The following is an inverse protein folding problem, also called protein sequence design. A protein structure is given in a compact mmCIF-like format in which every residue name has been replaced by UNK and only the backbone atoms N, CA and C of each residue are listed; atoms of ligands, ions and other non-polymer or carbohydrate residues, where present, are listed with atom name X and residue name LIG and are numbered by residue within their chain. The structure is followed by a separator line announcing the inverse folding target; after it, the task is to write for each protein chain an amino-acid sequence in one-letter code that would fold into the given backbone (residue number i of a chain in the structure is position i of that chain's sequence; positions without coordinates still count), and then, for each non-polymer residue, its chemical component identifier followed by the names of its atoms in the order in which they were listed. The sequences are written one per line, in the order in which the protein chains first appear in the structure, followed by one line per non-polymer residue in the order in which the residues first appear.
data_IF_250851524289
#
_entry.id   IF_250851524289
#
_cell.length_a   1.000
_cell.length_b   1.000
_cell.length_c   1.000
_cell.angle_alpha   90.00
_cell.angle_beta   90.00
_cell.angle_gamma   90.00
#
_symmetry.space_group_name_H-M   'P 1'
#
loop_
_entity.id
_entity.type
_entity.pdbx_description
1 polymer ?
#
# COMPACT_ATOMS: atom_id res chain seq x y z
N UNK A 1 -19.04 31.46 -13.67
CA UNK A 1 -18.21 30.86 -13.00
C UNK A 1 -16.87 31.41 -12.82
N UNK A 2 -16.34 31.78 -11.51
CA UNK A 2 -15.48 32.88 -10.94
C UNK A 2 -13.90 32.00 -11.16
N UNK A 3 -12.86 31.66 -11.41
CA UNK A 3 -11.77 31.12 -11.04
C UNK A 3 -10.92 31.61 -9.60
N UNK A 4 -11.07 30.62 -9.16
CA UNK A 4 -10.09 29.91 -8.06
C UNK A 4 -9.20 30.37 -8.51
N UNK A 5 -8.34 31.80 -7.36
CA UNK A 5 -6.79 32.50 -7.51
C UNK A 5 -5.99 31.39 -5.94
N UNK A 6 -5.63 31.01 -5.87
CA UNK A 6 -5.27 30.73 -4.61
C UNK A 6 -4.55 32.10 -3.87
N UNK A 7 -4.78 32.34 -2.69
CA UNK A 7 -4.39 33.35 -1.71
C UNK A 7 -2.65 33.69 -1.76
N UNK A 8 -1.95 34.20 -1.50
CA UNK A 8 -0.94 34.61 -1.19
C UNK A 8 -0.51 34.74 -0.26
N UNK A 9 -0.88 33.26 0.92
CA UNK A 9 -0.34 33.58 2.34
C UNK A 9 -0.38 32.06 3.01
N UNK A 10 0.96 32.01 3.60
CA UNK A 10 1.43 30.89 4.47
C UNK A 10 1.27 29.26 3.86
N UNK A 11 1.57 29.07 2.31
CA UNK A 11 1.36 27.92 1.87
C UNK A 11 2.99 26.98 1.49
N UNK A 12 4.04 27.52 1.89
CA UNK A 12 5.05 26.85 1.43
C UNK A 12 6.11 25.89 2.65
N UNK A 13 5.95 27.14 4.07
CA UNK A 13 6.83 26.81 5.06
C UNK A 13 5.79 25.26 5.98
N UNK A 14 4.65 25.51 5.59
CA UNK A 14 3.87 24.02 6.59
C UNK A 14 4.28 22.76 5.87
N UNK A 15 4.32 22.80 4.58
CA UNK A 15 4.86 21.74 4.10
C UNK A 15 6.08 21.02 3.97
N UNK A 16 7.32 22.35 4.51
CA UNK A 16 8.17 21.67 4.50
C UNK A 16 8.79 21.34 6.14
N UNK A 17 7.66 20.83 7.00
CA UNK A 17 7.32 20.45 8.12
C UNK A 17 7.04 19.04 8.17
N UNK A 18 6.65 18.76 7.13
CA UNK A 18 5.83 17.14 7.32
C UNK A 18 7.33 15.95 6.54
N UNK A 19 7.73 16.78 6.15
CA UNK A 19 9.04 15.93 5.35
C UNK A 19 10.16 15.57 6.30
N UNK A 20 9.98 16.59 8.04
CA UNK A 20 10.93 15.77 8.68
C UNK A 20 10.22 15.39 9.80
N UNK A 21 9.31 14.57 9.54
CA UNK A 21 8.70 13.79 10.83
C UNK A 21 9.89 12.89 11.69
N UNK A 22 10.68 13.22 12.75
CA UNK A 22 11.33 12.44 13.44
C UNK A 22 10.39 11.58 13.85
N UNK A 23 11.31 10.10 13.65
CA UNK A 23 10.94 8.92 14.04
C UNK A 23 10.29 9.07 15.35
N UNK A 24 8.94 8.61 15.96
CA UNK A 24 9.04 8.76 16.86
C UNK A 24 9.19 7.21 17.91
N UNK A 25 9.61 7.55 19.24
CA UNK A 25 9.67 5.97 19.48
C UNK A 25 8.65 5.02 18.39
N UNK A 26 9.35 3.57 18.50
CA UNK A 26 8.11 2.63 18.07
C UNK A 26 7.24 2.23 19.08
N UNK A 27 6.12 1.77 19.31
CA UNK A 27 4.84 1.45 20.09
C UNK A 27 5.50 0.48 20.76
N UNK A 28 5.59 0.67 21.98
CA UNK A 28 6.21 -0.24 22.89
C UNK A 28 5.83 -1.38 22.93
N UNK A 29 6.25 -2.98 23.06
CA UNK A 29 5.92 -4.42 23.02
C UNK A 29 4.37 -4.75 23.16
N UNK A 30 4.19 -4.16 24.79
CA UNK A 30 3.16 -4.32 25.21
C UNK A 30 1.58 -3.64 25.01
N UNK A 31 2.39 -2.59 23.87
CA UNK A 31 0.97 -1.58 23.52
C UNK A 31 0.79 -2.03 21.75
N UNK A 32 1.61 -2.89 21.48
CA UNK A 32 1.47 -3.31 19.78
C UNK A 32 0.22 -3.49 19.65
N UNK A 33 -0.77 -4.31 20.26
CA UNK A 33 -1.40 -4.92 19.97
C UNK A 33 -2.90 -3.91 19.86
N UNK A 34 -2.54 -2.99 20.88
CA UNK A 34 -4.03 -2.00 21.23
C UNK A 34 -3.63 -0.71 20.03
N UNK A 35 -2.74 -0.74 19.55
CA UNK A 35 -2.15 0.29 18.70
C UNK A 35 -2.96 0.26 17.35
N UNK A 36 -4.03 1.21 17.10
CA UNK A 36 -4.85 1.24 15.41
C UNK A 36 -4.51 2.17 15.02
N UNK A 37 -4.60 1.92 13.57
CA UNK A 37 -5.08 3.42 12.61
C UNK A 37 -5.76 4.25 12.96
N UNK A 38 -6.10 5.74 13.28
CA UNK A 38 -6.82 6.39 13.14
C UNK A 38 -7.98 6.45 12.23
N UNK A 39 -8.82 6.66 12.25
CA UNK A 39 -9.75 6.40 11.05
C UNK A 39 -10.17 4.95 10.31
N UNK A 40 -9.24 4.07 10.71
CA UNK A 40 -9.54 2.87 9.78
C UNK A 40 -9.49 1.76 10.68
N UNK A 41 -9.96 1.59 11.20
CA UNK A 41 -11.06 0.40 12.48
C UNK A 41 -10.64 -0.95 11.61
N UNK A 42 -10.43 -1.76 12.61
CA UNK A 42 -10.32 -3.31 12.01
C UNK A 42 -8.81 -3.29 10.47
N UNK A 43 -7.77 -1.96 11.10
CA UNK A 43 -6.53 -2.30 9.57
C UNK A 43 -5.59 -3.50 10.29
N UNK A 44 -6.21 -4.35 11.19
CA UNK A 44 -4.79 -5.17 11.52
C UNK A 44 -5.37 -6.57 11.58
N UNK A 45 -4.63 -7.26 11.55
CA UNK A 45 -5.49 -8.76 11.58
C UNK A 45 -4.25 -9.51 12.31
N UNK A 46 -4.22 -10.59 13.14
CA UNK A 46 -3.13 -11.08 13.96
C UNK A 46 -3.27 -12.56 13.97
N UNK A 47 -3.21 -13.35 12.78
CA UNK A 47 -3.42 -14.50 12.03
C UNK A 47 -2.51 -15.50 12.98
N UNK A 48 -1.86 -15.48 13.57
CA UNK A 48 -0.74 -16.51 14.21
C UNK A 48 -1.89 -15.90 15.68
N UNK A 49 -2.46 -15.47 16.05
CA UNK A 49 -3.27 -15.51 17.81
C UNK A 49 -4.80 -15.72 17.29
N UNK A 50 -5.27 -15.06 17.10
CA UNK A 50 -7.06 -15.00 16.19
C UNK A 50 -7.09 -14.46 14.80
N UNK A 51 -7.77 -15.58 14.76
CA UNK A 51 -8.19 -15.29 12.70
C UNK A 51 -9.34 -15.27 13.10
N UNK A 52 -10.13 -15.10 14.07
CA UNK A 52 -11.90 -15.34 13.98
C UNK A 52 -11.87 -13.61 13.23
N UNK A 53 -11.33 -12.43 13.76
CA UNK A 53 -11.96 -10.96 13.19
C UNK A 53 -11.53 -11.25 11.44
N UNK A 54 -10.41 -11.75 11.08
CA UNK A 54 -10.65 -12.16 9.61
C UNK A 54 -11.47 -12.53 9.05
N UNK A 55 -11.92 -13.73 9.73
CA UNK A 55 -12.82 -14.73 9.06
C UNK A 55 -14.58 -14.37 9.30
N UNK A 56 -14.45 -13.39 9.88
CA UNK A 56 -15.81 -12.69 10.31
C UNK A 56 -15.76 -11.17 9.32
N UNK A 57 -15.44 -11.03 8.66
CA UNK A 57 -14.61 -9.59 7.96
C UNK A 57 -14.80 -10.12 6.64
N UNK A 58 -14.40 -11.47 5.99
CA UNK A 58 -14.41 -12.28 5.20
C UNK A 58 -15.79 -12.70 4.79
N UNK A 59 -16.01 -13.30 5.79
CA UNK A 59 -17.74 -13.37 5.63
C UNK A 59 -18.79 -12.05 5.65
N UNK A 60 -18.69 -11.37 6.34
CA UNK A 60 -19.36 -9.84 5.93
C UNK A 60 -18.89 -9.37 4.66
N UNK A 61 -18.04 -9.48 4.08
CA UNK A 61 -17.37 -8.71 2.65
C UNK A 61 -18.52 -9.80 1.32
N UNK A 62 -18.57 -11.43 1.65
CA UNK A 62 -19.27 -11.86 1.12
C UNK A 62 -20.91 -11.68 0.68
N UNK A 63 -21.72 -11.72 2.19
CA UNK A 63 -22.62 -11.28 2.56
C UNK A 63 -23.04 -9.76 1.31
N UNK A 64 -22.42 -8.98 1.57
CA UNK A 64 -22.07 -7.62 1.00
C UNK A 64 -22.21 -7.87 -0.23
N UNK A 65 -21.66 -8.45 -1.06
CA UNK A 65 -21.39 -9.17 -2.44
C UNK A 65 -22.57 -9.61 -3.01
N UNK A 66 -23.44 -10.70 -2.40
CA UNK A 66 -24.64 -11.48 -2.42
C UNK A 66 -25.78 -10.58 -2.72
N UNK A 67 -25.82 -9.77 -1.76
CA UNK A 67 -26.68 -8.70 -1.15
C UNK A 67 -26.99 -7.55 -2.56
N UNK A 68 -25.40 -7.62 -3.08
CA UNK A 68 -25.40 -6.68 -4.14
C UNK A 68 -25.96 -7.10 -5.32
N UNK A 69 -24.93 -8.11 -6.01
CA UNK A 69 -25.99 -9.09 -6.91
C UNK A 69 -27.33 -9.03 -7.15
N UNK A 70 -27.80 -9.76 -5.56
CA UNK A 70 -29.53 -9.24 -5.59
C UNK A 70 -30.13 -8.24 -6.07
N UNK A 71 -30.04 -6.74 -5.72
CA UNK A 71 -30.36 -5.87 -5.93
C UNK A 71 -30.08 -5.63 -7.62
N UNK A 72 -29.42 -6.33 -8.33
CA UNK A 72 -29.40 -6.09 -9.99
C UNK A 72 -30.07 -7.08 -10.37
N UNK A 73 -30.49 -7.94 -9.63
CA UNK A 73 -31.07 -9.36 -10.26
C UNK A 73 -30.04 -10.07 -10.98
N UNK A 74 -28.55 -10.22 -10.42
CA UNK A 74 -27.90 -10.94 -11.03
C UNK A 74 -28.20 -12.57 -9.86
N UNK A 75 -27.21 -13.84 -10.07
CA UNK A 75 -26.96 -14.83 -9.32
C UNK A 75 -26.67 -14.60 -8.50
N UNK A 76 -27.13 -14.76 -7.14
CA UNK A 76 -26.33 -14.74 -5.83
C UNK A 76 -26.40 -15.97 -4.65
N UNK A 77 -26.70 -16.90 -5.30
CA UNK A 77 -26.87 -18.29 -4.36
C UNK A 77 -25.33 -18.95 -4.06
N UNK A 78 -24.49 -18.57 -5.47
CA UNK A 78 -22.83 -18.95 -5.11
C UNK A 78 -22.47 -17.37 -5.72
N UNK A 79 -20.96 -16.89 -5.23
CA UNK A 79 -20.43 -16.01 -5.28
C UNK A 79 -19.43 -16.50 -7.04
N UNK A 80 -19.41 -14.56 -7.41
CA UNK A 80 -18.49 -15.53 -8.93
C UNK A 80 -17.40 -15.58 -8.31
N UNK A 81 -16.80 -15.95 -9.48
CA UNK A 81 -15.20 -16.38 -9.59
C UNK A 81 -14.33 -14.99 -8.92
N UNK A 82 -13.39 -15.04 -7.57
CA UNK A 82 -12.61 -14.51 -7.18
C UNK A 82 -11.25 -14.37 -8.00
N UNK A 83 -11.28 -13.43 -8.45
CA UNK A 83 -9.59 -13.27 -8.46
C UNK A 83 -8.80 -13.32 -7.38
N UNK A 84 -7.45 -13.56 -7.26
CA UNK A 84 -6.43 -12.92 -6.16
C UNK A 84 -5.12 -12.97 -6.39
N UNK A 85 -4.65 -12.02 -5.86
CA UNK A 85 -2.97 -11.21 -6.19
C UNK A 85 -2.02 -10.96 -5.12
N UNK A 86 -1.07 -12.44 -4.88
CA UNK A 86 -0.29 -12.18 -3.98
C UNK A 86 1.36 -11.40 -4.50
N UNK A 87 1.64 -10.44 -4.02
CA UNK A 87 2.61 -9.71 -4.43
C UNK A 87 4.01 -9.76 -3.58
N UNK A 88 5.08 -10.47 -3.89
CA UNK A 88 6.38 -10.80 -2.44
C UNK A 88 7.27 -9.29 -2.82
N UNK A 89 7.97 -9.20 -2.15
CA UNK A 89 8.75 -8.34 -1.51
C UNK A 89 10.10 -8.92 -2.28
N UNK A 90 11.23 -7.93 -2.50
CA UNK A 90 12.48 -7.35 -2.64
C UNK A 90 12.46 -6.34 -3.62
N UNK A 91 13.59 -6.06 -3.57
CA UNK A 91 13.67 -4.66 -4.41
C UNK A 91 13.33 -4.25 -6.07
N UNK A 92 13.58 -5.30 -6.55
CA UNK A 92 13.28 -5.79 -8.03
C UNK A 92 12.08 -6.27 -8.70
N UNK A 93 11.94 -7.05 -7.83
CA UNK A 93 10.23 -8.07 -7.33
C UNK A 93 9.01 -6.69 -7.80
N UNK A 94 9.06 -5.90 -7.13
CA UNK A 94 8.12 -4.75 -6.76
C UNK A 94 8.44 -4.32 -8.38
N UNK A 95 9.19 -3.77 -9.26
CA UNK A 95 9.23 -3.44 -10.31
C UNK A 95 8.65 -4.08 -11.62
N UNK A 96 9.19 -5.93 -10.99
CA UNK A 96 8.96 -6.60 -12.26
C UNK A 96 7.01 -6.90 -11.63
N UNK A 97 6.88 -6.71 -10.69
CA UNK A 97 5.23 -6.98 -10.41
C UNK A 97 4.37 -5.93 -11.05
N UNK A 98 5.40 -4.49 -11.02
CA UNK A 98 4.45 -3.42 -11.44
C UNK A 98 4.20 -3.45 -13.43
N UNK A 99 5.29 -4.05 -13.44
CA UNK A 99 5.36 -4.50 -15.58
C UNK A 99 4.63 -5.46 -15.45
N UNK A 100 4.54 -6.44 -15.11
CA UNK A 100 2.84 -7.40 -15.02
C UNK A 100 1.48 -6.79 -14.77
N UNK A 101 1.64 -5.91 -13.99
CA UNK A 101 0.23 -5.59 -13.26
C UNK A 101 0.07 -4.61 -14.39
N UNK A 102 0.65 -3.95 -15.08
CA UNK A 102 0.61 -2.40 -16.34
C UNK A 102 -0.09 -3.35 -17.87
N UNK A 103 1.09 -4.23 -17.46
CA UNK A 103 1.15 -5.49 -19.05
C UNK A 103 -0.39 -6.15 -19.05
N UNK A 104 -0.97 -6.74 -18.00
CA UNK A 104 -2.30 -6.80 -18.37
C UNK A 104 -3.42 -5.74 -18.64
N UNK A 105 -3.01 -5.04 -17.63
CA UNK A 105 -4.22 -3.60 -18.37
C UNK A 105 -3.94 -3.06 -20.11
N UNK A 106 -2.39 -2.95 -20.51
CA UNK A 106 -2.11 -2.83 -21.57
C UNK A 106 -2.87 -3.84 -22.85
N UNK A 107 -2.87 -5.40 -22.13
CA UNK A 107 -3.50 -6.11 -23.12
C UNK A 107 -5.15 -5.99 -22.92
N UNK A 108 -5.78 -5.39 -21.74
CA UNK A 108 -7.00 -5.97 -21.81
C UNK A 108 -7.25 -7.08 -20.93
N UNK A 109 -6.53 -7.78 -20.12
CA UNK A 109 -6.53 -9.15 -19.79
C UNK A 109 -6.42 -9.04 -17.92
N UNK A 110 -6.16 -7.96 -17.43
CA UNK A 110 -6.34 -7.77 -16.26
C UNK A 110 -7.52 -8.22 -15.31
N UNK A 111 -7.43 -9.14 -14.40
CA UNK A 111 -8.50 -9.96 -13.73
C UNK A 111 -8.45 -8.57 -12.67
N UNK A 112 -10.22 -8.33 -12.52
CA UNK A 112 -10.66 -7.83 -11.12
C UNK A 112 -10.14 -8.69 -9.81
N UNK A 113 -9.16 -7.52 -9.45
CA UNK A 113 -8.74 -8.71 -8.08
C UNK A 113 -9.62 -8.34 -6.61
N UNK A 114 -10.32 -9.34 -6.30
CA UNK A 114 -11.43 -9.17 -5.57
C UNK A 114 -10.12 -9.43 -4.06
N UNK A 115 -8.97 -9.92 -3.85
CA UNK A 115 -8.06 -9.65 -2.66
C UNK A 115 -6.71 -9.39 -3.24
N UNK A 116 -5.98 -8.55 -3.21
CA UNK A 116 -4.70 -8.09 -3.40
C UNK A 116 -4.24 -8.53 -1.91
N UNK A 117 -2.32 -9.08 -1.87
CA UNK A 117 -1.65 -8.90 -0.33
C UNK A 117 -0.22 -8.76 -1.07
N UNK A 118 0.00 -8.09 -0.03
CA UNK A 118 1.64 -7.73 -0.14
C UNK A 118 2.35 -7.86 1.05
N UNK A 119 4.02 -7.97 0.54
CA UNK A 119 5.22 -7.84 2.10
C UNK A 119 5.82 -6.99 1.10
N UNK A 120 6.76 -6.49 1.76
CA UNK A 120 7.49 -4.99 1.87
C UNK A 120 7.73 -4.10 0.43
N UNK A 121 8.04 -3.94 -0.78
CA UNK A 121 7.87 -3.92 -1.53
C UNK A 121 6.71 -4.02 -2.24
N UNK A 122 6.02 -5.23 -1.95
CA UNK A 122 4.98 -5.43 -2.97
C UNK A 122 3.48 -4.93 -2.03
N UNK A 123 4.06 -4.78 -0.85
CA UNK A 123 2.80 -3.64 0.15
C UNK A 123 2.73 -2.17 -0.37
N UNK A 124 4.00 -1.75 -0.91
CA UNK A 124 3.44 -0.52 -2.09
C UNK A 124 2.45 -0.61 -3.22
N UNK A 125 2.90 -1.49 -4.00
CA UNK A 125 2.02 -1.86 -4.87
C UNK A 125 0.48 -2.58 -4.57
N UNK A 126 0.47 -3.15 -3.78
CA UNK A 126 -0.92 -4.15 -3.59
C UNK A 126 -1.99 -3.31 -3.66
N UNK A 127 -2.19 -1.60 -3.14
CA UNK A 127 -3.16 -0.94 -2.93
C UNK A 127 -3.57 -0.17 -4.00
N UNK A 128 -3.02 -0.13 -5.01
CA UNK A 128 -3.20 0.01 -6.62
C UNK A 128 -3.24 -0.75 -7.39
N UNK A 129 -2.62 -1.90 -7.10
CA UNK A 129 -3.26 -3.37 -7.76
C UNK A 129 -4.65 -3.69 -7.89
N UNK A 130 -5.14 -3.37 -6.36
CA UNK A 130 -6.41 -3.34 -5.95
C UNK A 130 -7.81 -2.55 -6.96
N UNK A 131 -6.77 -1.30 -6.78
CA UNK A 131 -8.15 -0.02 -7.08
C UNK A 131 -8.24 -0.30 -8.71
N UNK A 132 -7.37 -0.54 -9.13
CA UNK A 132 -7.15 -1.01 -10.73
C UNK A 132 -6.72 -0.11 -12.16
N UNK A 133 -6.55 -0.27 -13.16
CA UNK A 133 -5.69 0.33 -14.14
C UNK A 133 -5.39 1.45 -14.45
N UNK A 134 -6.33 2.75 -13.70
CA UNK A 134 -6.47 3.98 -13.09
C UNK A 134 -5.18 4.31 -12.63
N UNK A 135 -4.51 3.28 -11.49
CA UNK A 135 -3.56 3.54 -10.69
C UNK A 135 -2.04 2.56 -11.60
N UNK A 136 -2.01 2.25 -12.35
CA UNK A 136 -1.11 1.66 -13.22
C UNK A 136 0.49 3.00 -13.16
N UNK A 137 -0.24 3.99 -13.81
CA UNK A 137 1.09 5.44 -13.50
C UNK A 137 1.25 5.59 -12.10
N UNK A 138 1.06 4.91 -11.38
CA UNK A 138 1.30 5.60 -9.77
C UNK A 138 2.18 4.22 -9.26
N UNK A 139 1.93 2.92 -10.08
CA UNK A 139 1.90 1.59 -9.72
C UNK A 139 3.92 1.59 -10.63
N UNK A 140 3.70 1.93 -11.64
CA UNK A 140 5.08 2.00 -12.47
C UNK A 140 5.63 3.18 -11.94
N UNK A 141 5.64 4.21 -11.39
CA UNK A 141 6.02 5.71 -10.87
C UNK A 141 6.75 5.12 -9.80
N UNK A 142 6.27 4.20 -8.84
CA UNK A 142 6.80 4.13 -6.99
C UNK A 142 7.88 3.09 -7.56
N UNK A 143 8.01 2.15 -8.24
CA UNK A 143 8.29 1.29 -8.60
C UNK A 143 9.38 1.41 -9.75
N UNK A 144 9.73 2.96 -10.54
CA UNK A 144 11.07 3.18 -11.32
C UNK A 144 11.18 4.35 -10.75
N UNK A 145 11.24 5.12 -10.05
CA UNK A 145 11.02 6.61 -8.93
C UNK A 145 12.63 5.73 -8.21
N UNK A 146 12.30 4.61 -7.68
CA UNK A 146 13.64 3.90 -6.83
C UNK A 146 14.68 3.20 -7.79
N UNK A 147 15.17 3.86 -8.03
CA UNK A 147 16.81 3.30 -8.71
C UNK A 147 18.07 3.24 -7.74
N UNK A 148 18.77 1.83 -7.91
CA UNK A 148 20.11 2.03 -7.26
C UNK A 148 20.84 3.01 -6.46
N UNK A 149 20.78 4.13 -7.40
CA UNK A 149 21.43 5.40 -6.78
C UNK A 149 20.94 6.36 -6.10
N UNK A 150 19.31 6.00 -5.60
CA UNK A 150 18.54 6.58 -4.74
C UNK A 150 18.33 5.94 -3.21
N UNK A 151 18.41 5.12 -3.27
CA UNK A 151 18.91 3.90 -1.76
C UNK A 151 20.61 3.90 -1.25
N UNK A 152 21.59 3.35 -2.63
CA UNK A 152 22.77 3.61 -1.51
C UNK A 152 24.09 4.34 -1.87
N UNK A 153 24.27 5.63 -1.41
CA UNK A 153 24.82 5.87 -0.81
C UNK A 153 26.30 5.10 -0.01
N UNK A 154 26.67 4.70 -0.83
CA UNK A 154 27.76 3.14 0.24
C UNK A 154 28.18 4.19 1.42
N UNK A 155 28.03 4.25 2.54
CA UNK A 155 28.62 4.41 3.73
C UNK A 155 29.62 3.69 3.95
N UNK A 156 31.07 3.87 4.09
CA UNK A 156 32.22 3.64 4.99
C UNK A 156 31.74 2.21 5.63
N UNK A 157 32.31 0.81 5.77
CA UNK A 157 32.11 -0.31 6.27
C UNK A 157 31.83 -0.31 7.66
N UNK A 158 32.48 0.30 7.91
CA UNK A 158 32.50 0.83 9.75
C UNK A 158 31.51 1.28 10.79
N UNK A 159 30.50 2.37 9.92
CA UNK A 159 29.53 2.59 10.31
C UNK A 159 27.66 1.64 10.07
N UNK A 160 28.25 0.29 9.90
CA UNK A 160 27.02 -0.72 9.86
C UNK A 160 26.78 -1.18 10.85
N UNK A 161 27.95 -1.27 11.68
CA UNK A 161 27.62 -1.81 13.15
C UNK A 161 27.11 -1.50 14.22
N UNK A 162 27.18 0.22 14.29
CA UNK A 162 26.80 0.91 15.79
C UNK A 162 25.47 1.80 15.02
N UNK A 163 24.39 1.39 14.40
CA UNK A 163 22.88 2.25 14.18
C UNK A 163 21.92 1.18 13.99
N UNK A 164 21.03 1.61 14.65
CA UNK A 164 19.64 0.79 14.39
C UNK A 164 18.46 0.66 13.37
N UNK A 165 19.85 0.69 11.94
CA UNK A 165 18.57 1.34 10.75
C UNK A 165 19.78 0.70 9.58
N UNK A 166 19.49 -0.35 8.88
CA UNK A 166 20.53 -0.12 7.42
C UNK A 166 20.37 0.74 6.39
N UNK A 167 19.27 1.83 6.68
CA UNK A 167 19.11 3.25 5.89
C UNK A 167 18.76 4.51 6.13
N UNK A 168 19.35 5.38 5.47
CA UNK A 168 18.75 6.47 5.90
C UNK A 168 17.88 7.15 4.68
N UNK A 169 16.72 8.15 5.79
CA UNK A 169 15.34 8.09 5.37
C UNK A 169 15.83 9.88 4.51
N UNK A 170 16.45 10.50 4.63
CA UNK A 170 16.96 11.90 4.43
C UNK A 170 16.28 11.95 2.82
N UNK A 171 16.50 11.23 1.61
CA UNK A 171 15.84 11.70 0.36
C UNK A 171 14.67 11.29 0.24
N UNK A 172 14.00 10.99 0.93
CA UNK A 172 12.15 10.60 0.63
C UNK A 172 11.67 11.99 1.16
N UNK A 173 12.78 13.09 1.73
CA UNK A 173 11.93 14.34 2.28
C UNK A 173 12.14 15.40 1.11
N UNK A 174 12.64 15.49 0.13
CA UNK A 174 12.78 16.03 -0.99
C UNK A 174 12.07 15.77 -2.19
N UNK A 175 10.89 14.79 -2.25
CA UNK A 175 9.80 14.13 -3.42
C UNK A 175 8.66 15.39 -3.27
#
# INVERSE_FOLDING_TARGET
MKPFLPGTGASTWNMLRQACLQRRAAVPPTLTELAVVPGIPEARYWLDRDIAPLIRDVHQANLREAQALARVGEPHDMLPLASMLAVSGGSDAGTFAAGIIAGWSLHGTRPLFKIVTGISAGALVAPFAYLGSQYDGIILRICSAVGPKDIFHSRNVLTRLASDGMADSKPLSRL
#
